data_IF_805074447077
#
_entry.id   IF_805074447077
#
_cell.length_a   1.000
_cell.length_b   1.000
_cell.length_c   1.000
_cell.angle_alpha   90.00
_cell.angle_beta   90.00
_cell.angle_gamma   90.00
#
_symmetry.space_group_name_H-M   'P 1'
#
loop_
_entity.id
_entity.type
_entity.pdbx_description
1 polymer ?
#
# COMPACT_ATOMS: atom_id res chain seq x y z
N UNK A 1 10.12 48.39 -1.60
CA UNK A 1 10.16 47.88 -1.66
C UNK A 1 10.56 46.28 -1.28
N UNK A 2 10.00 45.30 -2.02
CA UNK A 2 9.89 44.16 -1.84
C UNK A 2 10.88 42.90 -2.02
N UNK A 3 11.24 42.52 -1.08
CA UNK A 3 12.06 41.03 -0.77
C UNK A 3 12.05 40.17 -1.59
N UNK A 4 12.73 39.84 -2.52
CA UNK A 4 12.42 38.52 -3.30
C UNK A 4 13.62 37.49 -2.36
N UNK A 5 12.87 36.74 -1.61
CA UNK A 5 13.17 35.75 -1.37
C UNK A 5 13.98 34.14 -1.69
N UNK A 6 15.13 34.39 -1.78
CA UNK A 6 16.29 33.54 -2.80
C UNK A 6 15.72 32.34 -2.38
N UNK A 7 14.61 30.96 -2.98
CA UNK A 7 15.12 29.69 -2.96
C UNK A 7 15.91 29.50 -3.18
N UNK A 8 17.22 29.03 -2.35
CA UNK A 8 18.26 28.13 -2.29
C UNK A 8 17.63 26.85 -2.11
N UNK A 9 17.80 26.22 -3.38
CA UNK A 9 17.67 24.84 -3.63
C UNK A 9 18.20 23.73 -2.01
N UNK A 10 17.47 23.11 -1.60
CA UNK A 10 17.94 22.13 -0.44
C UNK A 10 18.80 20.88 -1.69
N UNK A 11 19.89 20.91 -1.27
CA UNK A 11 20.82 19.68 -2.02
C UNK A 11 20.41 18.29 -1.23
N UNK A 12 19.41 17.20 -2.16
CA UNK A 12 19.18 16.06 -1.55
C UNK A 12 20.74 15.21 -0.31
N UNK A 13 20.13 15.56 0.73
CA UNK A 13 20.83 15.11 2.06
C UNK A 13 20.95 13.47 1.56
N UNK A 14 22.26 13.10 1.51
CA UNK A 14 23.28 11.75 0.76
C UNK A 14 22.64 10.66 2.27
N UNK A 15 21.60 9.53 2.35
CA UNK A 15 21.28 8.62 3.04
C UNK A 15 22.65 8.05 3.23
N UNK A 16 23.03 8.29 4.59
CA UNK A 16 24.36 7.40 4.51
C UNK A 16 23.96 6.16 5.78
N UNK A 17 24.39 4.96 5.58
CA UNK A 17 24.12 3.82 6.16
C UNK A 17 24.23 4.09 7.48
N UNK A 18 24.84 5.05 8.16
CA UNK A 18 24.77 5.12 9.80
C UNK A 18 23.36 5.93 9.86
N UNK A 19 22.99 7.37 8.76
CA UNK A 19 21.53 7.66 9.14
C UNK A 19 20.35 6.86 9.29
N UNK A 20 20.59 5.83 8.06
CA UNK A 20 19.34 4.84 8.14
C UNK A 20 19.51 3.90 8.86
N UNK A 21 20.28 3.51 9.70
CA UNK A 21 20.21 2.23 10.82
C UNK A 21 20.13 3.42 12.20
N UNK A 22 19.88 4.90 11.87
CA UNK A 22 19.50 5.65 13.26
C UNK A 22 18.04 6.01 13.31
N UNK A 23 17.47 6.05 11.54
CA UNK A 23 16.29 6.16 11.37
C UNK A 23 15.63 5.06 11.84
N UNK A 24 15.78 3.89 11.57
CA UNK A 24 15.19 2.82 11.65
C UNK A 24 15.30 2.39 13.31
N UNK A 25 16.08 2.65 14.07
CA UNK A 25 16.09 2.34 15.14
C UNK A 25 14.90 3.32 15.82
N UNK A 26 14.85 4.67 15.70
CA UNK A 26 13.81 5.32 15.98
C UNK A 26 12.50 5.00 15.57
N UNK A 27 12.20 4.16 14.31
CA UNK A 27 10.83 3.60 14.36
C UNK A 27 10.61 2.52 14.91
N UNK A 28 11.62 1.31 15.05
CA UNK A 28 11.06 0.78 15.64
C UNK A 28 11.07 0.97 17.34
N UNK A 29 11.56 2.01 18.10
CA UNK A 29 11.46 2.43 19.16
C UNK A 29 10.18 3.19 19.05
N UNK A 30 9.41 3.74 18.10
CA UNK A 30 7.82 4.39 17.86
C UNK A 30 7.27 3.09 17.71
N UNK A 31 7.83 2.29 17.14
CA UNK A 31 6.33 0.99 17.53
C UNK A 31 5.97 0.61 18.75
N UNK A 32 7.50 0.23 19.24
CA UNK A 32 7.51 -0.01 20.97
C UNK A 32 6.49 0.51 21.48
N UNK A 33 7.13 1.88 21.89
CA UNK A 33 6.03 2.85 22.36
C UNK A 33 4.47 2.64 21.99
N UNK A 34 4.64 2.41 20.82
CA UNK A 34 2.62 2.38 20.41
C UNK A 34 2.12 1.53 20.55
N UNK A 35 3.03 0.11 21.25
CA UNK A 35 2.78 -1.11 21.14
C UNK A 35 2.84 -0.69 22.70
N UNK A 36 3.31 -0.30 23.79
CA UNK A 36 3.17 -0.30 25.02
C UNK A 36 1.96 0.43 25.19
N UNK A 37 1.86 1.39 24.36
CA UNK A 37 0.72 2.42 24.91
C UNK A 37 -0.89 1.63 24.60
N UNK A 38 -0.51 0.67 23.77
CA UNK A 38 -2.05 -0.25 23.45
C UNK A 38 -2.45 -1.14 24.25
N UNK A 39 -1.23 -1.67 25.17
CA UNK A 39 -1.38 -2.48 25.88
C UNK A 39 -1.62 -2.11 27.58
N UNK A 40 -1.89 -0.83 27.71
CA UNK A 40 -2.45 -0.01 28.73
C UNK A 40 -4.38 -0.82 28.52
N UNK A 41 -4.38 -0.65 27.91
CA UNK A 41 -6.11 -0.75 27.56
C UNK A 41 -6.71 -2.04 27.11
N UNK A 42 -7.86 -2.60 27.62
CA UNK A 42 -8.09 -3.76 27.14
C UNK A 42 -8.69 -4.10 25.65
N UNK A 43 -7.85 -4.94 25.16
CA UNK A 43 -8.30 -5.13 23.64
C UNK A 43 -9.49 -5.84 23.42
N UNK A 44 -9.82 -6.51 24.67
CA UNK A 44 -11.05 -7.56 24.60
C UNK A 44 -13.14 -6.43 25.25
N UNK A 45 -14.07 -6.34 24.60
CA UNK A 45 -14.76 -6.21 25.34
C UNK A 45 -15.80 -7.39 24.45
N UNK A 46 -16.30 -7.81 25.30
CA UNK A 46 -17.53 -8.99 24.47
C UNK A 46 -17.97 -8.34 23.16
N UNK A 47 -17.92 -9.09 21.96
CA UNK A 47 -18.40 -8.70 20.73
C UNK A 47 -19.79 -8.75 20.62
N UNK A 48 -20.77 -8.62 19.68
CA UNK A 48 -22.10 -8.89 19.64
C UNK A 48 -21.96 -9.64 18.15
N UNK A 49 -22.35 -11.21 18.06
CA UNK A 49 -21.52 -11.65 16.54
C UNK A 49 -22.51 -10.91 15.58
N UNK A 50 -21.05 -11.19 15.06
CA UNK A 50 -21.25 -10.42 13.47
C UNK A 50 -22.72 -11.25 12.53
N UNK A 51 -23.73 -10.63 12.36
CA UNK A 51 -24.65 -11.41 11.54
C UNK A 51 -24.92 -10.72 10.18
N UNK A 52 -23.22 -10.03 9.72
CA UNK A 52 -23.54 -9.44 8.57
C UNK A 52 -22.79 -10.14 7.59
N UNK A 53 -23.16 -10.65 6.34
CA UNK A 53 -22.45 -11.37 5.36
C UNK A 53 -20.99 -10.61 4.70
N UNK A 54 -20.41 -11.03 4.82
CA UNK A 54 -18.83 -10.51 4.14
C UNK A 54 -19.24 -10.12 2.61
N UNK A 55 -18.83 -8.80 2.34
CA UNK A 55 -18.77 -8.34 0.94
C UNK A 55 -19.26 -8.87 -0.02
N UNK A 56 -20.56 -8.54 -0.52
CA UNK A 56 -21.33 -9.49 -1.72
C UNK A 56 -20.42 -9.37 -2.59
N UNK A 57 -20.19 -10.29 -3.43
CA UNK A 57 -19.43 -10.36 -5.03
C UNK A 57 -20.00 -10.67 -5.50
N UNK A 58 -21.42 -10.17 -6.27
CA UNK A 58 -22.47 -10.71 -7.05
C UNK A 58 -21.79 -11.44 -7.68
N UNK A 59 -20.76 -11.00 -8.69
CA UNK A 59 -20.32 -11.63 -10.23
C UNK A 59 -19.37 -12.76 -10.28
N UNK A 60 -18.93 -12.94 -8.90
CA UNK A 60 -18.10 -14.02 -8.06
C UNK A 60 -18.70 -14.91 -8.18
N UNK A 61 -19.97 -14.37 -7.09
CA UNK A 61 -20.84 -15.71 -6.49
C UNK A 61 -22.03 -15.97 -7.24
N UNK A 62 -22.01 -15.43 -8.57
CA UNK A 62 -23.05 -16.12 -9.44
C UNK A 62 -21.97 -17.26 -10.21
N UNK A 63 -20.58 -16.73 -10.37
CA UNK A 63 -20.15 -17.71 -10.95
C UNK A 63 -19.73 -18.65 -10.33
N UNK A 64 -19.58 -18.62 -8.99
CA UNK A 64 -19.44 -20.03 -7.85
C UNK A 64 -20.58 -21.13 -8.08
N UNK A 65 -22.35 -19.93 -7.98
CA UNK A 65 -23.32 -20.69 -7.69
C UNK A 65 -23.32 -21.64 -9.05
N UNK A 66 -23.30 -20.98 -10.14
CA UNK A 66 -23.03 -21.82 -11.32
C UNK A 66 -22.52 -22.32 -12.15
N UNK A 67 -21.22 -22.34 -11.75
CA UNK A 67 -20.31 -23.56 -12.28
C UNK A 67 -19.04 -23.61 -11.74
N UNK A 68 -19.07 -23.38 -9.74
CA UNK A 68 -18.36 -24.10 -8.68
C UNK A 68 -16.86 -23.95 -8.38
N UNK A 69 -16.10 -24.06 -8.04
CA UNK A 69 -14.78 -23.67 -8.00
C UNK A 69 -13.99 -24.16 -9.60
N UNK A 70 -14.75 -25.13 -10.47
CA UNK A 70 -13.67 -25.01 -11.84
C UNK A 70 -14.37 -23.75 -12.28
N UNK A 71 -15.51 -23.14 -12.23
CA UNK A 71 -15.83 -22.36 -13.08
C UNK A 71 -14.84 -20.51 -13.15
N UNK A 72 -14.75 -20.97 -11.39
CA UNK A 72 -13.69 -19.57 -11.06
C UNK A 72 -12.28 -19.34 -11.99
N UNK A 73 -11.71 -20.76 -12.47
CA UNK A 73 -10.54 -20.70 -13.18
C UNK A 73 -10.88 -20.06 -14.38
N UNK A 74 -12.14 -20.34 -14.91
CA UNK A 74 -12.50 -19.52 -16.37
C UNK A 74 -11.90 -18.10 -16.67
N UNK A 75 -12.58 -17.42 -15.04
CA UNK A 75 -12.63 -16.09 -15.36
C UNK A 75 -11.35 -15.45 -15.58
N UNK A 76 -10.44 -16.01 -14.85
CA UNK A 76 -9.34 -15.59 -15.32
C UNK A 76 -7.71 -16.42 -16.30
N UNK A 77 -7.44 -15.65 -17.34
CA UNK A 77 -6.27 -16.09 -18.02
C UNK A 77 -5.33 -16.27 -17.83
N UNK A 78 -5.15 -16.64 -16.22
CA UNK A 78 -4.01 -17.36 -15.67
C UNK A 78 -4.04 -18.56 -15.22
N UNK A 79 -2.81 -19.39 -16.44
CA UNK A 79 -2.13 -21.27 -15.47
C UNK A 79 -2.18 -20.94 -14.22
N UNK A 80 -2.22 -21.91 -13.75
CA UNK A 80 -1.83 -21.89 -11.89
C UNK A 80 -0.59 -21.73 -11.58
N UNK A 81 0.60 -21.88 -12.46
CA UNK A 81 1.88 -21.09 -12.53
C UNK A 81 2.28 -19.99 -13.06
N UNK A 82 1.05 -19.10 -13.74
CA UNK A 82 1.71 -17.48 -14.15
C UNK A 82 0.77 -17.19 -12.89
N UNK A 83 -0.22 -17.70 -11.95
CA UNK A 83 -0.95 -17.17 -10.16
C UNK A 83 0.26 -17.56 -9.86
N UNK A 84 0.65 -18.38 -9.34
CA UNK A 84 1.71 -18.56 -8.62
C UNK A 84 3.24 -18.20 -8.74
N UNK A 85 3.79 -17.04 -9.67
CA UNK A 85 4.50 -16.12 -10.10
C UNK A 85 4.03 -14.67 -9.48
N UNK A 86 3.35 -14.75 -10.01
CA UNK A 86 2.53 -13.11 -9.72
C UNK A 86 1.82 -13.31 -7.66
N UNK A 87 1.93 -14.42 -7.49
CA UNK A 87 1.50 -14.51 -6.45
C UNK A 87 2.91 -14.25 -5.12
N UNK A 88 4.26 -15.20 -5.75
CA UNK A 88 5.57 -15.18 -5.32
C UNK A 88 6.29 -13.47 -5.19
N UNK A 89 5.60 -13.04 -6.65
CA UNK A 89 5.90 -11.77 -6.67
C UNK A 89 5.16 -10.54 -5.36
N UNK A 90 3.75 -10.82 -5.25
CA UNK A 90 3.00 -9.86 -4.94
C UNK A 90 2.80 -9.91 -3.49
N UNK A 91 4.11 -10.85 -2.42
CA UNK A 91 4.35 -10.48 -1.39
C UNK A 91 6.01 -9.61 -1.39
N UNK A 92 5.78 -8.52 -1.56
CA UNK A 92 6.42 -7.55 -1.47
C UNK A 92 5.80 -7.04 0.25
N UNK A 93 6.40 -7.82 1.48
CA UNK A 93 5.61 -7.23 2.74
C UNK A 93 5.48 -5.58 3.50
N UNK A 94 4.45 -5.07 3.64
CA UNK A 94 4.48 -3.79 4.55
C UNK A 94 6.58 -3.36 5.00
N UNK A 95 6.77 -4.63 5.28
CA UNK A 95 8.08 -4.59 6.02
C UNK A 95 9.37 -4.75 4.54
N UNK A 96 9.07 -5.22 3.22
CA UNK A 96 9.92 -5.28 2.35
C UNK A 96 9.86 -3.68 1.83
N UNK A 97 8.44 -3.15 1.92
CA UNK A 97 8.69 -1.68 1.39
C UNK A 97 9.37 -0.65 2.27
N UNK A 98 9.31 -1.25 3.62
CA UNK A 98 9.94 -0.12 4.64
C UNK A 98 11.57 -0.68 4.62
N UNK A 99 12.21 -1.47 4.29
CA UNK A 99 13.25 -2.04 4.10
C UNK A 99 13.67 -0.98 2.61
N UNK A 100 12.99 -1.31 1.71
CA UNK A 100 13.15 -0.26 0.49
C UNK A 100 13.08 1.34 0.79
N UNK A 101 12.24 1.93 1.42
CA UNK A 101 12.15 3.02 2.11
C UNK A 101 13.62 3.24 2.41
N UNK A 102 14.23 2.51 3.71
CA UNK A 102 15.13 2.85 4.80
C UNK A 102 16.47 2.26 4.06
N UNK A 103 16.95 1.06 3.48
CA UNK A 103 17.90 1.12 2.90
C UNK A 103 18.37 1.72 1.41
N UNK A 104 17.53 2.08 0.88
CA UNK A 104 17.93 2.48 -0.64
C UNK A 104 18.26 2.04 -1.86
N UNK A 105 17.34 0.41 -1.75
CA UNK A 105 18.06 -0.60 -2.16
C UNK A 105 17.19 0.16 -3.46
N UNK A 106 17.92 0.25 -4.83
CA UNK A 106 17.28 0.45 -5.85
C UNK A 106 16.71 -0.78 -6.21
N UNK A 107 15.59 -1.02 -6.98
CA UNK A 107 14.92 -2.21 -7.56
C UNK A 107 15.89 -2.63 -8.75
N UNK A 108 16.99 -3.95 -8.42
CA UNK A 108 17.85 -3.99 -9.42
C UNK A 108 17.62 -4.27 -10.82
N UNK A 109 16.06 -4.78 -10.69
CA UNK A 109 15.27 -5.76 -12.21
C UNK A 109 14.61 -4.58 -12.79
N UNK A 110 14.23 -3.45 -12.31
CA UNK A 110 13.51 -2.67 -12.71
C UNK A 110 13.87 -1.07 -13.25
N UNK A 111 14.43 -1.60 -14.00
CA UNK A 111 15.44 0.06 -14.28
C UNK A 111 14.29 1.77 -14.70
N UNK A 112 13.08 1.01 -15.00
CA UNK A 112 12.29 1.82 -15.70
C UNK A 112 11.33 2.06 -14.40
N UNK A 113 11.01 1.49 -13.50
CA UNK A 113 9.87 1.99 -12.35
C UNK A 113 10.06 3.36 -11.80
N UNK A 114 8.97 3.94 -11.93
CA UNK A 114 8.67 5.35 -11.23
C UNK A 114 8.60 5.18 -10.19
N UNK A 115 7.79 4.98 -9.57
CA UNK A 115 7.64 4.52 -7.91
C UNK A 115 6.99 3.09 -8.15
N UNK A 116 7.19 2.84 -6.42
CA UNK A 116 6.32 1.50 -6.03
C UNK A 116 5.48 2.13 -4.82
N UNK A 117 3.81 1.56 -4.90
CA UNK A 117 3.24 1.90 -4.40
C UNK A 117 2.15 0.78 -2.99
N UNK A 118 1.91 1.21 -2.25
CA UNK A 118 1.24 -0.04 -1.15
C UNK A 118 -0.08 0.78 0.03
N UNK A 119 -0.70 -0.19 0.23
CA UNK A 119 -1.99 0.10 1.46
C UNK A 119 -0.98 -0.27 2.30
N UNK A 120 -0.90 0.53 3.41
CA UNK A 120 -0.49 0.06 4.63
C UNK A 120 -1.40 0.02 5.73
N UNK A 121 -1.63 -0.89 6.82
CA UNK A 121 -2.46 -1.08 8.13
C UNK A 121 -1.57 -0.96 9.21
N UNK A 122 -2.16 -0.13 10.12
CA UNK A 122 -1.93 0.38 11.65
C UNK A 122 -3.28 0.10 12.55
N UNK A 123 -2.89 -0.95 13.28
CA UNK A 123 -3.88 -1.68 14.42
C UNK A 123 -3.72 -0.55 15.09
N UNK A 124 -5.30 -0.32 15.70
CA UNK A 124 -5.55 0.56 16.76
C UNK A 124 -6.02 -0.28 18.20
N UNK A 125 -6.37 0.54 19.26
CA UNK A 125 -7.16 -0.51 20.37
C UNK A 125 -8.86 -0.28 19.48
N UNK A 126 -10.00 -0.80 20.11
CA UNK A 126 -10.98 -1.31 19.81
C UNK A 126 -11.75 0.28 20.03
N UNK A 127 -12.41 0.61 19.09
CA UNK A 127 -12.89 2.31 18.95
C UNK A 127 -14.01 1.89 20.07
N UNK A 128 -14.07 3.17 21.07
CA UNK A 128 -15.37 3.62 21.72
C UNK A 128 -16.88 3.67 20.91
N UNK A 129 -17.93 3.39 21.00
CA UNK A 129 -19.22 3.79 20.21
C UNK A 129 -19.89 1.83 20.09
N UNK A 130 -21.22 2.66 19.40
CA UNK A 130 -21.80 1.12 19.11
C UNK A 130 -21.01 0.03 18.16
N UNK A 131 -21.67 -1.54 17.95
CA UNK A 131 -21.37 -2.21 16.69
C UNK A 131 -20.71 -1.72 15.72
N UNK A 132 -21.97 -0.99 14.69
CA UNK A 132 -21.81 -0.27 13.59
C UNK A 132 -20.87 0.87 13.38
N UNK A 133 -20.80 1.56 14.93
CA UNK A 133 -19.72 2.51 14.12
C UNK A 133 -18.02 1.96 14.31
N UNK A 134 -18.16 1.11 15.23
CA UNK A 134 -16.85 0.28 15.25
C UNK A 134 -16.04 -1.01 14.37
N UNK A 135 -17.15 -1.31 13.74
CA UNK A 135 -16.85 -2.81 12.25
C UNK A 135 -16.87 -1.59 11.58
N UNK A 136 -16.92 -0.51 10.67
CA UNK A 136 -16.11 0.34 10.07
C UNK A 136 -14.69 0.99 10.52
N UNK A 137 -14.13 0.14 11.58
CA UNK A 137 -12.63 0.10 11.30
C UNK A 137 -12.11 -0.94 11.56
N UNK A 138 -12.87 -2.08 11.36
CA UNK A 138 -12.51 -3.87 11.27
C UNK A 138 -11.97 -3.97 10.13
N UNK A 139 -10.54 -4.54 9.86
CA UNK A 139 -10.24 -5.14 8.66
C UNK A 139 -10.39 -6.25 9.00
N UNK A 140 -10.88 -7.16 7.96
CA UNK A 140 -11.44 -8.54 7.66
C UNK A 140 -10.09 -9.53 7.69
N UNK A 141 -9.24 -8.93 6.41
CA UNK A 141 -7.86 -9.72 5.98
C UNK A 141 -7.13 -9.97 7.70
N UNK A 142 -6.84 -8.85 8.40
CA UNK A 142 -6.23 -9.01 9.57
C UNK A 142 -6.30 -8.87 11.13
N UNK A 143 -7.57 -8.98 10.74
CA UNK A 143 -8.41 -9.77 12.15
C UNK A 143 -8.38 -8.71 13.27
N UNK A 144 -8.66 -7.08 12.34
CA UNK A 144 -7.82 -5.96 13.50
C UNK A 144 -8.60 -5.14 13.48
N UNK A 145 -9.21 -3.55 14.60
CA UNK A 145 -9.31 -2.53 13.94
C UNK A 145 -8.31 -1.93 14.04
N UNK A 146 -8.54 -0.86 13.04
CA UNK A 146 -7.59 0.09 12.67
C UNK A 146 -7.84 0.44 11.44
N UNK A 147 -6.75 1.53 11.29
CA UNK A 147 -6.31 2.89 9.99
C UNK A 147 -5.87 2.12 8.29
N UNK A 148 -6.09 2.49 7.28
CA UNK A 148 -4.78 2.34 6.07
C UNK A 148 -4.42 3.71 6.16
N UNK A 149 -3.63 3.55 5.13
CA UNK A 149 -3.01 4.47 4.40
C UNK A 149 -2.00 4.34 3.22
N UNK A 150 -2.39 5.00 1.95
CA UNK A 150 -1.42 4.31 0.96
C UNK A 150 -0.31 5.62 0.86
N UNK A 151 1.00 4.63 0.99
CA UNK A 151 2.28 5.65 0.21
C UNK A 151 2.55 5.02 -0.81
N UNK A 152 3.37 5.83 -1.75
CA UNK A 152 3.78 6.15 -3.09
C UNK A 152 5.52 6.53 -2.78
N UNK A 153 6.14 5.65 -3.33
CA UNK A 153 7.94 5.75 -2.59
C UNK A 153 8.63 5.32 -4.67
N UNK A 154 9.63 6.47 -4.16
CA UNK A 154 10.51 6.42 -5.27
C UNK A 154 12.05 5.05 -5.08
N UNK A 155 11.96 4.89 -6.20
CA UNK A 155 13.25 3.67 -5.74
C UNK A 155 14.64 3.87 -4.84
N UNK A 156 14.38 5.64 -5.12
CA UNK A 156 15.86 6.04 -3.86
C UNK A 156 14.94 5.77 -2.93
N UNK A 157 13.89 5.71 -1.88
CA UNK A 157 13.72 5.50 -1.16
C UNK A 157 12.56 6.71 -0.93
N UNK A 158 12.93 7.57 -1.44
CA UNK A 158 11.79 9.08 -0.69
C UNK A 158 10.44 8.75 -1.16
N UNK A 159 9.51 9.05 -0.53
CA UNK A 159 7.81 8.79 -0.36
C UNK A 159 7.59 10.39 -1.04
N UNK A 160 6.64 10.24 -1.78
CA UNK A 160 6.29 11.39 -3.08
C UNK A 160 5.00 11.83 -2.29
N UNK A 161 4.12 10.83 -1.96
CA UNK A 161 2.56 10.93 -1.62
C UNK A 161 2.29 9.68 -0.66
N UNK A 162 1.72 10.40 -0.14
CA UNK A 162 1.28 9.91 1.61
C UNK A 162 -0.56 10.30 1.90
N UNK A 163 -1.38 9.17 1.56
CA UNK A 163 -3.27 9.81 1.55
C UNK A 163 -3.44 9.99 3.22
N UNK A 164 -4.27 10.83 3.25
CA UNK A 164 -4.88 10.68 4.35
C UNK A 164 -5.52 9.24 4.89
N UNK A 165 -5.72 9.31 6.56
CA UNK A 165 -5.96 7.80 6.81
C UNK A 165 -7.75 7.33 6.68
N UNK A 166 -7.60 6.36 6.14
CA UNK A 166 -8.93 5.30 5.70
C UNK A 166 -8.91 4.78 7.21
N UNK A 167 -10.17 3.93 7.03
CA UNK A 167 -10.89 2.96 7.87
C UNK A 167 -10.42 1.60 7.79
N UNK A 168 -10.14 0.72 8.77
CA UNK A 168 -9.62 -0.54 8.23
C UNK A 168 -10.53 -1.41 7.74
N UNK A 169 -12.19 -1.06 7.23
CA UNK A 169 -12.96 -1.77 6.54
C UNK A 169 -12.75 -0.90 5.45
N UNK A 170 -12.51 -0.01 4.71
CA UNK A 170 -12.18 0.36 3.29
C UNK A 170 -10.65 -0.74 2.83
N UNK A 171 -11.76 -1.39 1.56
CA UNK A 171 -10.36 -1.88 0.59
C UNK A 171 -9.60 -1.63 0.32
N UNK A 172 -8.01 -2.15 -0.41
CA UNK A 172 -7.61 -1.33 -0.19
C UNK A 172 -7.36 -0.73 -2.27
N UNK A 173 -8.33 -1.59 -3.03
CA UNK A 173 -8.77 -0.77 -4.54
C UNK A 173 -9.40 0.42 -4.16
N UNK A 174 -10.48 0.41 -3.07
CA UNK A 174 -10.93 1.60 -3.13
C UNK A 174 -10.26 2.47 -2.81
N UNK A 175 -9.23 2.67 -2.08
CA UNK A 175 -8.10 3.62 -1.64
C UNK A 175 -7.29 3.84 -2.73
N UNK A 176 -7.16 3.18 -3.29
CA UNK A 176 -6.04 3.42 -4.75
C UNK A 176 -7.24 4.15 -5.54
N UNK A 177 -8.43 3.78 -5.80
CA UNK A 177 -9.53 4.46 -6.50
C UNK A 177 -9.50 5.77 -6.19
N UNK A 178 -9.66 6.31 -4.97
CA UNK A 178 -9.92 7.57 -4.31
C UNK A 178 -9.02 8.52 -4.56
N UNK A 179 -7.16 7.90 -4.93
CA UNK A 179 -6.00 8.39 -5.09
C UNK A 179 -6.09 8.62 -6.21
N UNK A 180 -6.71 8.24 -7.70
CA UNK A 180 -6.48 7.98 -8.86
C UNK A 180 -6.10 8.83 -9.51
N UNK A 181 -6.25 10.35 -9.28
CA UNK A 181 -5.65 11.66 -9.63
C UNK A 181 -3.87 12.08 -9.70
N UNK A 182 -3.80 11.30 -8.20
CA UNK A 182 -1.88 11.48 -8.28
C UNK A 182 -1.20 10.50 -9.12
N UNK A 183 -2.16 9.14 -8.88
CA UNK A 183 -1.48 8.10 -10.01
C UNK A 183 -1.63 8.43 -11.75
N UNK A 184 -2.74 9.14 -12.21
CA UNK A 184 -2.75 9.68 -13.42
C UNK A 184 -1.70 10.69 -13.85
N UNK A 185 -1.60 11.74 -12.85
CA UNK A 185 -0.77 12.65 -12.88
C UNK A 185 1.10 12.01 -13.09
N UNK A 186 0.86 11.84 -11.71
CA UNK A 186 2.11 10.97 -11.48
C UNK A 186 2.91 9.92 -12.51
N UNK A 187 1.71 9.31 -13.50
CA UNK A 187 2.49 8.19 -14.22
C UNK A 187 2.29 8.82 -15.88
N UNK A 188 1.79 10.45 -15.96
CA UNK A 188 1.67 10.65 -17.40
C UNK A 188 2.99 11.22 -17.40
N UNK A 189 3.26 10.42 -19.25
CA UNK A 189 3.91 10.97 -19.95
C UNK A 189 4.50 12.52 -20.13
N UNK A 190 5.66 13.20 -19.68
CA UNK A 190 5.99 14.33 -19.64
C UNK A 190 6.33 15.04 -21.82
N UNK A 191 6.47 15.91 -22.02
CA UNK A 191 6.33 16.21 -24.11
C UNK A 191 7.85 15.30 -24.19
N UNK A 192 8.94 15.59 -23.35
CA UNK A 192 9.92 15.22 -23.57
C UNK A 192 10.27 13.51 -23.76
N UNK A 193 9.32 13.11 -22.83
CA UNK A 193 9.28 11.53 -23.11
C UNK A 193 8.93 10.27 -23.73
N UNK A 194 8.24 11.15 -24.92
CA UNK A 194 7.68 10.74 -25.93
C UNK A 194 8.85 10.40 -26.93
N UNK A 195 9.97 10.26 -26.77
CA UNK A 195 11.22 10.19 -27.29
C UNK A 195 11.97 9.16 -26.68
N UNK A 196 11.40 8.26 -25.78
CA UNK A 196 12.04 7.22 -24.53
C UNK A 196 11.48 6.04 -25.68
N UNK A 197 12.26 5.37 -26.21
CA UNK A 197 12.13 4.27 -26.47
C UNK A 197 11.59 3.57 -25.90
N UNK A 198 10.19 2.85 -26.10
CA UNK A 198 9.54 1.65 -25.18
C UNK A 198 10.20 0.65 -25.31
N UNK A 199 10.25 -0.51 -24.66
CA UNK A 199 11.15 -1.50 -24.35
C UNK A 199 10.58 -2.81 -24.95
N UNK A 200 10.52 -3.24 -26.39
CA UNK A 200 9.71 -4.16 -27.00
C UNK A 200 9.54 -4.01 -28.62
N UNK A 201 10.34 -3.05 -28.74
CA UNK A 201 10.28 -2.49 -30.70
C UNK A 201 11.46 -3.34 -31.01
N UNK A 202 11.45 -4.08 -31.05
CA UNK A 202 12.62 -4.85 -32.16
C UNK A 202 11.87 -5.17 -33.48
N UNK A 203 11.96 -3.92 -34.36
CA UNK A 203 11.56 -4.44 -35.59
C UNK A 203 12.32 -5.11 -36.16
N UNK A 204 11.62 -6.39 -36.85
CA UNK A 204 11.82 -7.53 -37.62
C UNK A 204 11.56 -6.61 -38.49
N UNK A 205 13.21 -6.54 -39.24
CA UNK A 205 13.63 -6.20 -40.80
C UNK A 205 12.89 -7.53 -41.76
#
# INVERSE_FOLDING_TARGET
MARRASILGTQPTQLTSRGISEEVALLDNLEQQRQAKRARYPTVRPEEPDEDPDSASPIYDAFLETQGANGIHTMTNFSPSEFNVLWADSEVSARDLLLMLLTGHQIANFPFVRYATDVTFQQTNVPSGSYAEKKTYFSGKHSQYGHKVEVSVLPNGFAINCTAHYKGSVSDKAIFDDNLEFHVSALSKQATEDRIAEYGDEGTN
#
